data_IF_739816770236
#
_entry.id   IF_739816770236
#
_cell.length_a   1.000
_cell.length_b   1.000
_cell.length_c   1.000
_cell.angle_alpha   90.00
_cell.angle_beta   90.00
_cell.angle_gamma   90.00
#
_symmetry.space_group_name_H-M   'P 1'
#
loop_
_entity.id
_entity.type
_entity.pdbx_description
1 polymer ?
#
# COMPACT_ATOMS: atom_id res chain seq x y z
N UNK A 1 19.05 -4.69 -5.76
CA UNK A 1 19.56 -3.51 -6.56
C UNK A 1 19.23 -2.29 -6.73
N UNK A 2 19.92 -1.34 -6.55
CA UNK A 2 19.32 0.10 -6.53
C UNK A 2 18.75 0.58 -7.92
N UNK A 3 19.75 -0.26 -8.81
CA UNK A 3 19.90 -0.01 -10.83
C UNK A 3 19.71 -1.71 -11.12
N UNK A 4 18.40 -1.92 -12.12
CA UNK A 4 18.45 -2.66 -12.71
C UNK A 4 19.28 -3.74 -14.03
N UNK A 5 20.35 -4.03 -13.22
CA UNK A 5 21.79 -4.25 -13.58
C UNK A 5 22.14 -5.62 -14.34
N UNK A 6 20.51 -6.37 -14.25
CA UNK A 6 20.13 -7.66 -14.97
C UNK A 6 20.46 -7.33 -16.64
N UNK A 7 20.22 -6.44 -17.28
CA UNK A 7 20.31 -5.44 -18.81
C UNK A 7 22.14 -5.53 -18.82
N UNK A 8 22.48 -5.53 -17.86
CA UNK A 8 24.22 -4.65 -18.38
C UNK A 8 24.60 -6.15 -18.18
N UNK A 9 25.55 -6.75 -19.06
CA UNK A 9 26.38 -7.99 -19.39
C UNK A 9 27.66 -7.65 -19.86
N UNK A 10 28.57 -7.79 -18.60
CA UNK A 10 29.88 -7.15 -18.45
C UNK A 10 30.78 -8.85 -19.56
N UNK A 11 31.37 -8.16 -20.45
CA UNK A 11 32.42 -8.81 -21.20
C UNK A 11 33.41 -9.47 -20.71
N UNK A 12 34.03 -10.55 -21.29
CA UNK A 12 34.95 -11.53 -19.90
C UNK A 12 36.48 -10.53 -20.22
N UNK A 13 36.70 -9.29 -21.36
CA UNK A 13 37.66 -8.50 -21.09
C UNK A 13 37.73 -7.37 -20.56
N UNK A 14 36.46 -7.31 -19.64
CA UNK A 14 36.14 -6.48 -18.01
C UNK A 14 36.62 -6.69 -17.27
N UNK A 15 36.09 -8.31 -17.00
CA UNK A 15 35.82 -8.65 -15.78
C UNK A 15 37.57 -9.28 -15.92
N UNK A 16 38.36 -9.20 -17.01
CA UNK A 16 40.05 -10.03 -16.99
C UNK A 16 40.90 -8.14 -16.77
N UNK A 17 40.08 -6.98 -17.03
CA UNK A 17 41.12 -6.06 -17.17
C UNK A 17 41.31 -5.40 -15.80
N UNK A 18 41.21 -5.40 -14.55
CA UNK A 18 40.78 -5.19 -13.70
C UNK A 18 40.65 -3.32 -13.15
N UNK A 19 40.58 -2.89 -14.47
CA UNK A 19 40.11 -1.35 -14.32
C UNK A 19 39.28 -0.95 -14.24
N UNK A 20 38.53 -0.71 -13.00
CA UNK A 20 37.58 -0.74 -11.62
C UNK A 20 36.78 0.87 -12.26
N UNK A 21 38.11 1.73 -12.82
CA UNK A 21 37.41 3.47 -13.10
C UNK A 21 36.71 2.72 -14.38
N UNK A 22 37.25 2.68 -15.45
CA UNK A 22 36.83 2.06 -16.72
C UNK A 22 35.33 1.51 -16.64
N UNK A 23 35.43 1.10 -15.90
CA UNK A 23 33.73 -0.09 -15.41
C UNK A 23 33.01 0.77 -14.84
N UNK A 24 32.82 1.69 -14.42
CA UNK A 24 32.14 2.47 -13.42
C UNK A 24 32.17 3.74 -14.25
N UNK A 25 32.76 4.03 -15.08
CA UNK A 25 31.88 5.21 -15.91
C UNK A 25 31.54 4.82 -17.16
N UNK A 26 31.73 3.27 -17.71
CA UNK A 26 30.48 2.72 -18.76
C UNK A 26 29.28 2.51 -17.62
N UNK A 27 28.97 1.90 -16.65
CA UNK A 27 28.06 2.06 -15.64
C UNK A 27 27.40 2.78 -15.46
N UNK A 28 27.72 4.15 -15.43
CA UNK A 28 27.31 5.71 -15.20
C UNK A 28 27.08 5.52 -16.41
N UNK A 29 27.28 5.38 -17.50
CA UNK A 29 26.69 6.32 -18.82
C UNK A 29 25.52 5.14 -19.18
N UNK A 30 25.77 3.83 -18.74
CA UNK A 30 24.34 2.86 -19.43
C UNK A 30 23.70 3.08 -18.16
N UNK A 31 23.49 3.61 -17.11
CA UNK A 31 22.70 3.96 -15.97
C UNK A 31 21.98 5.47 -16.23
N UNK A 32 22.57 6.27 -17.05
CA UNK A 32 21.99 7.41 -17.48
C UNK A 32 21.04 7.08 -18.86
N UNK A 33 21.73 6.83 -19.94
CA UNK A 33 20.83 5.91 -20.80
C UNK A 33 19.54 5.42 -20.45
N UNK A 34 19.44 4.58 -19.46
CA UNK A 34 18.66 3.65 -18.48
C UNK A 34 17.42 4.53 -18.36
N UNK A 35 17.91 6.11 -17.46
CA UNK A 35 16.86 6.94 -16.81
C UNK A 35 16.09 7.57 -18.30
N UNK A 36 16.95 8.06 -19.31
CA UNK A 36 16.77 8.52 -20.43
C UNK A 36 15.50 8.27 -21.20
N UNK A 37 15.73 6.60 -21.06
CA UNK A 37 14.77 5.74 -21.74
C UNK A 37 13.64 5.99 -21.17
N UNK A 38 13.61 5.74 -19.47
CA UNK A 38 12.72 5.91 -18.51
C UNK A 38 11.99 6.84 -18.52
N UNK A 39 12.23 8.09 -18.61
CA UNK A 39 12.10 9.77 -19.19
C UNK A 39 10.56 9.65 -20.54
N UNK A 40 11.32 8.93 -21.42
CA UNK A 40 10.86 8.54 -23.01
C UNK A 40 8.94 7.83 -21.96
N UNK A 41 9.12 6.85 -21.61
CA UNK A 41 8.00 6.02 -20.93
C UNK A 41 6.60 6.82 -20.14
N UNK A 42 7.75 8.20 -19.84
CA UNK A 42 6.47 8.60 -19.06
C UNK A 42 6.31 10.13 -19.55
N UNK A 43 6.20 10.26 -20.63
CA UNK A 43 6.01 11.32 -21.47
C UNK A 43 4.92 12.01 -20.98
N UNK A 44 3.75 10.95 -21.04
CA UNK A 44 2.19 11.49 -20.86
C UNK A 44 2.03 12.11 -19.43
N UNK A 45 3.02 12.24 -18.29
CA UNK A 45 3.51 12.52 -17.16
C UNK A 45 4.21 13.35 -16.57
N UNK A 46 4.02 14.33 -15.46
CA UNK A 46 4.98 15.26 -15.15
C UNK A 46 5.75 14.15 -14.32
N UNK A 47 7.11 13.61 -15.02
CA UNK A 47 7.84 12.70 -13.90
C UNK A 47 8.87 13.66 -13.04
N UNK A 48 9.08 15.26 -13.12
CA UNK A 48 9.42 16.21 -12.31
C UNK A 48 9.19 16.01 -10.84
N UNK A 49 7.36 15.95 -10.91
CA UNK A 49 6.50 15.76 -10.12
C UNK A 49 6.54 14.87 -9.35
N UNK A 50 6.96 13.34 -10.35
CA UNK A 50 7.14 12.21 -9.47
C UNK A 50 8.50 12.11 -8.47
N UNK A 51 9.31 12.69 -9.26
CA UNK A 51 10.71 12.53 -8.47
C UNK A 51 10.77 13.22 -7.48
N UNK A 52 10.42 14.41 -7.46
CA UNK A 52 9.80 15.39 -6.37
C UNK A 52 8.90 14.50 -5.12
N UNK A 53 7.86 14.13 -5.49
CA UNK A 53 7.05 13.37 -4.75
C UNK A 53 7.77 11.97 -4.04
N UNK A 54 8.80 11.21 -4.68
CA UNK A 54 9.68 10.18 -4.15
C UNK A 54 10.44 10.85 -2.89
N UNK A 55 11.20 11.65 -3.79
CA UNK A 55 12.24 12.18 -2.57
C UNK A 55 11.95 13.01 -1.40
N UNK A 56 10.88 13.93 -1.38
CA UNK A 56 10.11 14.06 0.02
C UNK A 56 9.78 13.22 0.88
N UNK A 57 9.41 11.74 0.53
CA UNK A 57 8.30 10.85 1.15
C UNK A 57 9.88 9.77 1.63
N UNK A 58 10.84 10.11 0.60
CA UNK A 58 12.22 9.35 1.11
C UNK A 58 12.84 10.32 1.98
N UNK A 59 12.90 11.85 1.83
CA UNK A 59 13.58 12.16 3.42
C UNK A 59 12.81 12.12 4.41
N UNK A 60 11.50 12.64 4.41
CA UNK A 60 10.46 12.28 5.34
C UNK A 60 10.49 11.84 6.26
N UNK A 61 10.76 10.26 5.63
CA UNK A 61 10.92 8.69 6.40
C UNK A 61 12.44 8.94 7.16
N UNK A 62 13.74 9.01 6.52
CA UNK A 62 14.94 8.88 7.21
C UNK A 62 15.33 9.67 7.75
N UNK A 63 14.35 11.19 7.84
CA UNK A 63 14.54 11.88 9.13
C UNK A 63 14.13 11.62 10.28
N UNK A 64 13.05 10.90 10.62
CA UNK A 64 12.17 10.90 11.30
C UNK A 64 13.00 9.43 11.98
N UNK A 65 13.41 8.40 11.21
CA UNK A 65 14.02 7.45 11.68
C UNK A 65 15.90 7.93 12.58
N UNK A 66 15.83 9.43 12.33
CA UNK A 66 17.58 10.10 12.50
C UNK A 66 17.04 10.42 13.74
N UNK A 67 16.19 11.05 13.44
CA UNK A 67 15.73 11.89 14.62
C UNK A 67 15.47 10.27 15.82
N UNK A 68 15.22 9.92 15.83
CA UNK A 68 14.64 8.80 16.73
C UNK A 68 16.22 7.75 17.42
N UNK A 69 16.86 8.06 15.95
CA UNK A 69 18.22 7.09 16.51
C UNK A 69 19.42 8.28 17.42
N UNK A 70 18.97 10.11 16.62
CA UNK A 70 19.37 10.82 17.87
C UNK A 70 19.24 10.69 19.26
N UNK A 71 18.29 10.87 19.44
CA UNK A 71 17.73 10.85 20.95
C UNK A 71 18.00 8.99 21.54
N UNK A 72 17.84 8.11 21.09
CA UNK A 72 18.74 7.00 21.69
C UNK A 72 19.96 7.01 21.46
N UNK A 73 21.33 7.84 20.98
CA UNK A 73 22.29 8.34 21.23
C UNK A 73 22.04 8.52 22.33
N UNK A 74 21.71 10.48 22.39
CA UNK A 74 21.50 11.22 23.46
C UNK A 74 21.15 9.89 24.71
N UNK A 75 20.59 9.02 24.88
CA UNK A 75 20.17 8.50 25.97
C UNK A 75 21.70 7.36 26.23
N UNK A 76 21.69 6.59 25.40
CA UNK A 76 23.17 6.22 25.82
C UNK A 76 24.83 6.26 25.79
N UNK A 77 24.63 7.74 25.37
CA UNK A 77 25.93 8.39 25.60
C UNK A 77 26.61 8.53 26.69
N UNK A 78 25.63 9.33 27.89
CA UNK A 78 26.80 9.01 29.12
C UNK A 78 27.41 7.95 30.21
N UNK A 79 27.10 6.74 29.27
CA UNK A 79 28.14 5.81 29.78
C UNK A 79 29.08 5.95 28.91
N UNK A 80 30.13 6.49 27.70
CA UNK A 80 31.15 6.52 27.59
C UNK A 80 31.83 7.18 28.34
N UNK A 81 31.44 8.01 29.57
CA UNK A 81 32.29 8.85 30.51
C UNK A 81 33.13 7.34 31.39
N UNK A 82 32.34 6.30 31.88
CA UNK A 82 33.09 5.18 32.56
C UNK A 82 34.17 5.08 31.54
N UNK A 83 34.29 4.83 29.95
CA UNK A 83 35.40 4.32 29.57
C UNK A 83 36.59 5.85 29.22
N UNK A 84 36.13 6.81 29.89
CA UNK A 84 37.03 7.90 30.18
C UNK A 84 36.92 8.97 28.73
N UNK A 85 35.94 8.65 27.86
CA UNK A 85 35.60 8.90 26.71
C UNK A 85 34.92 10.56 27.39
N UNK A 86 35.31 11.33 26.57
CA UNK A 86 34.67 12.43 26.36
C UNK A 86 33.23 12.47 25.91
N UNK A 87 32.02 12.32 26.38
CA UNK A 87 30.40 12.10 25.78
C UNK A 87 30.16 13.69 25.00
N UNK A 88 30.43 14.25 25.04
CA UNK A 88 30.01 15.75 23.63
C UNK A 88 31.05 15.27 22.53
N UNK A 89 32.23 15.35 22.94
CA UNK A 89 32.97 14.85 21.63
C UNK A 89 32.19 13.41 21.12
N UNK A 90 32.37 12.38 21.41
CA UNK A 90 31.52 11.02 21.03
C UNK A 90 29.97 11.21 20.39
N UNK A 91 29.38 11.98 21.29
CA UNK A 91 28.04 12.61 20.41
C UNK A 91 28.23 12.86 19.71
N UNK A 92 28.90 14.11 18.98
CA UNK A 92 29.20 14.79 17.91
C UNK A 92 29.89 14.06 16.76
N UNK A 93 30.79 13.42 17.11
CA UNK A 93 31.59 12.34 15.75
C UNK A 93 30.37 11.21 15.54
N UNK A 94 29.65 10.78 16.61
CA UNK A 94 28.34 9.81 15.82
C UNK A 94 27.34 10.30 15.45
N UNK A 95 26.76 12.01 15.85
CA UNK A 95 26.01 12.01 15.43
C UNK A 95 26.29 12.80 13.94
N UNK A 96 27.34 12.94 13.24
CA UNK A 96 27.99 13.26 12.86
C UNK A 96 28.12 12.05 11.60
N UNK A 97 28.66 10.90 11.61
CA UNK A 97 28.39 9.57 11.38
C UNK A 97 27.00 9.14 10.43
N UNK A 98 25.62 9.22 11.85
CA UNK A 98 24.43 8.86 11.39
C UNK A 98 24.26 9.88 9.99
N UNK A 99 24.03 11.05 10.28
CA UNK A 99 23.63 12.05 9.61
C UNK A 99 24.31 11.90 8.09
N UNK A 100 25.45 11.84 8.14
CA UNK A 100 25.99 11.03 7.10
C UNK A 100 25.74 9.44 5.83
N UNK A 101 25.14 8.55 6.98
CA UNK A 101 24.42 7.67 6.46
C UNK A 101 23.31 7.77 5.86
N UNK A 102 22.55 8.46 6.79
CA UNK A 102 21.18 8.85 6.68
C UNK A 102 21.36 9.90 4.94
N UNK A 103 21.72 10.53 4.90
CA UNK A 103 21.81 11.49 3.22
C UNK A 103 22.45 10.27 2.04
N UNK A 104 23.54 9.45 2.83
CA UNK A 104 23.56 8.14 1.43
C UNK A 104 22.63 7.13 1.30
N UNK A 105 21.64 7.49 2.70
CA UNK A 105 20.70 6.13 2.30
C UNK A 105 19.74 6.77 1.47
N UNK A 106 19.35 8.46 2.08
CA UNK A 106 18.06 9.27 1.11
C UNK A 106 18.57 9.17 -0.50
N UNK A 107 19.88 9.26 -1.34
CA UNK A 107 20.24 9.25 -2.30
C UNK A 107 20.30 7.94 -3.29
N UNK A 108 20.65 6.92 -2.38
CA UNK A 108 20.18 5.57 -2.55
C UNK A 108 18.69 4.76 -2.49
N UNK A 109 18.45 5.05 -1.90
CA UNK A 109 16.74 4.85 -1.91
C UNK A 109 16.25 5.43 -2.86
N UNK A 110 16.17 6.98 -2.72
CA UNK A 110 15.54 7.69 -4.16
C UNK A 110 16.03 7.41 -5.85
N UNK A 111 17.23 6.88 -5.70
CA UNK A 111 17.62 6.55 -6.83
C UNK A 111 16.82 4.96 -7.56
N UNK A 112 16.74 4.69 -6.13
CA UNK A 112 16.42 2.91 -6.36
C UNK A 112 14.53 2.69 -7.10
N UNK A 113 13.88 3.64 -6.24
CA UNK A 113 12.76 4.11 -6.07
C UNK A 113 12.25 4.77 -7.69
N UNK A 114 13.21 5.99 -7.79
CA UNK A 114 12.83 5.95 -9.48
C UNK A 114 12.96 5.08 -10.64
N UNK A 115 14.15 4.30 -10.65
CA UNK A 115 14.32 2.99 -11.33
C UNK A 115 13.28 1.87 -11.40
N UNK A 116 12.68 1.83 -10.25
CA UNK A 116 11.63 0.88 -9.96
C UNK A 116 10.53 1.84 -10.25
N UNK A 117 10.05 2.57 -9.93
CA UNK A 117 8.47 3.25 -10.28
C UNK A 117 7.84 2.52 -11.85
N UNK A 118 6.98 1.96 -11.02
CA UNK A 118 5.86 1.83 -12.59
C UNK A 118 4.51 2.87 -12.52
N UNK A 119 4.38 3.21 -13.76
CA UNK A 119 2.88 4.07 -13.86
C UNK A 119 1.70 2.73 -14.29
N UNK A 120 0.62 2.63 -13.03
CA UNK A 120 -0.32 1.51 -13.73
C UNK A 120 -1.19 2.47 -14.39
N UNK A 121 -1.27 2.78 -15.29
CA UNK A 121 -2.86 3.98 -16.00
C UNK A 121 -3.77 2.76 -15.53
N UNK A 122 -4.51 3.70 -14.40
CA UNK A 122 -5.78 3.48 -13.69
C UNK A 122 -6.27 3.04 -15.20
N UNK A 123 -6.63 1.76 -15.09
CA UNK A 123 -8.32 1.85 -15.89
C UNK A 123 -9.36 2.16 -15.61
N UNK A 124 -9.84 3.49 -16.29
CA UNK A 124 -11.22 3.79 -16.37
C UNK A 124 -11.94 2.62 -16.53
N UNK A 125 -12.58 2.06 -15.03
CA UNK A 125 -13.48 1.11 -14.77
C UNK A 125 -14.92 1.81 -15.60
N UNK A 126 -15.01 1.19 -17.10
CA UNK A 126 -16.65 1.64 -17.65
C UNK A 126 -17.80 1.80 -16.56
N UNK A 127 -17.88 3.06 -16.26
CA UNK A 127 -18.93 3.15 -15.36
C UNK A 127 -19.94 1.50 -16.00
N UNK A 128 -19.93 0.45 -14.71
CA UNK A 128 -21.17 -0.37 -14.99
C UNK A 128 -22.53 -0.11 -15.51
N UNK A 129 -22.91 -0.54 -16.19
CA UNK A 129 -24.32 0.22 -16.95
C UNK A 129 -25.14 0.09 -15.93
N UNK A 130 -25.72 1.81 -16.02
CA UNK A 130 -26.38 2.04 -14.94
C UNK A 130 -27.60 0.84 -15.20
N UNK A 131 -28.27 -0.06 -13.76
CA UNK A 131 -28.89 -0.54 -14.10
C UNK A 131 -30.37 0.09 -13.95
N UNK A 132 -30.91 0.43 -15.20
CA UNK A 132 -32.01 1.33 -15.58
C UNK A 132 -33.49 0.97 -15.33
N UNK A 133 -33.35 -0.14 -14.57
CA UNK A 133 -34.78 -1.44 -13.93
C UNK A 133 -34.19 -2.12 -12.88
N UNK A 134 -34.49 -1.80 -11.97
CA UNK A 134 -35.02 -2.85 -10.77
C UNK A 134 -36.34 -3.36 -11.39
N UNK A 135 -36.31 -4.33 -11.26
CA UNK A 135 -38.39 -5.11 -11.12
C UNK A 135 -38.85 -4.53 -10.42
N UNK A 136 -38.84 -3.70 -9.42
CA UNK A 136 -39.74 -2.70 -8.95
C UNK A 136 -41.02 -1.53 -9.54
N UNK A 137 -39.79 -1.61 -10.85
CA UNK A 137 -40.83 -0.58 -11.74
C UNK A 137 -41.81 -1.42 -12.06
N UNK A 138 -41.99 -2.70 -12.28
CA UNK A 138 -43.19 -3.49 -12.79
C UNK A 138 -44.27 -2.93 -11.47
N UNK A 139 -44.87 -2.32 -11.75
CA UNK A 139 -46.52 -2.42 -10.82
C UNK A 139 -46.97 -3.71 -10.60
N UNK A 140 -46.74 -5.09 -10.12
CA UNK A 140 -47.06 -5.90 -9.92
C UNK A 140 -48.24 -5.55 -9.04
N UNK A 141 -49.49 -5.07 -9.78
CA UNK A 141 -50.71 -5.02 -8.48
C UNK A 141 -50.86 -5.80 -8.08
N UNK A 142 -50.26 -5.84 -6.65
CA UNK A 142 -50.34 -6.98 -5.47
C UNK A 142 -51.63 -6.98 -5.14
N UNK A 143 -53.07 -7.66 -5.91
CA UNK A 143 -53.81 -8.24 -5.66
C UNK A 143 -53.93 -8.71 -4.29
N UNK A 144 -54.62 -7.97 -3.12
CA UNK A 144 -54.44 -8.55 -1.62
C UNK A 144 -54.76 -9.70 -1.44
N UNK A 145 -53.82 -10.71 -1.07
CA UNK A 145 -54.50 -11.85 -0.81
C UNK A 145 -55.18 -12.23 0.20
N UNK A 146 -56.09 -12.65 -0.30
CA UNK A 146 -57.93 -12.84 0.23
C UNK A 146 -57.65 -14.15 0.52
N UNK A 147 -58.03 -14.60 1.91
CA UNK A 147 -57.27 -15.53 2.74
C UNK A 147 -59.00 -16.69 2.33
N UNK A 148 -59.07 -17.42 1.53
CA UNK A 148 -60.20 -18.02 1.36
C UNK A 148 -60.42 -19.24 2.91
N UNK A 149 -61.20 -18.43 3.69
CA UNK A 149 -61.44 -19.43 5.00
C UNK A 149 -61.60 -18.04 6.10
N UNK A 150 -62.73 -18.50 7.33
CA UNK A 150 -62.44 -17.23 8.75
C UNK A 150 -61.55 -17.98 9.55
N UNK A 151 -60.80 -17.31 10.11
CA UNK A 151 -59.69 -17.40 11.07
C UNK A 151 -60.58 -17.48 12.15
N UNK A 152 -60.82 -19.04 12.66
CA UNK A 152 -60.81 -19.82 13.57
C UNK A 152 -60.06 -19.43 14.84
N UNK A 153 -60.86 -18.43 16.18
CA UNK A 153 -59.91 -17.69 17.13
C UNK A 153 -59.33 -19.29 18.23
N UNK A 154 -58.40 -18.79 18.97
CA UNK A 154 -57.64 -20.02 19.84
C UNK A 154 -59.02 -20.24 20.68
N UNK A 155 -59.85 -19.47 21.11
CA UNK A 155 -61.11 -20.09 22.18
C UNK A 155 -62.07 -20.47 20.91
N UNK A 156 -62.36 -20.13 19.99
CA UNK A 156 -63.40 -20.98 19.28
C UNK A 156 -64.40 -22.26 19.06
N UNK A 157 -65.22 -22.51 18.75
CA UNK A 157 -65.27 -24.35 18.74
C UNK A 157 -64.81 -24.41 17.33
N UNK A 158 -63.82 -25.90 17.86
CA UNK A 158 -63.43 -26.51 16.67
C UNK A 158 -64.07 -27.00 15.51
N UNK A 159 -63.95 -26.74 14.31
CA UNK A 159 -64.25 -26.49 12.94
C UNK A 159 -64.18 -28.32 12.93
N UNK A 160 -63.54 -29.20 13.58
CA UNK A 160 -63.71 -30.47 13.43
C UNK A 160 -65.09 -31.14 13.94
N UNK A 161 -66.33 -30.50 14.88
CA UNK A 161 -67.28 -31.09 15.20
C UNK A 161 -67.03 -31.85 16.69
N UNK A 162 -66.14 -31.61 17.18
CA UNK A 162 -65.79 -32.25 18.44
C UNK A 162 -66.34 -31.61 19.74
N UNK A 163 -67.19 -30.42 19.47
CA UNK A 163 -67.26 -29.22 20.29
C UNK A 163 -66.32 -29.00 21.75
N UNK A 164 -65.08 -29.25 21.20
CA UNK A 164 -64.13 -28.71 22.03
C UNK A 164 -63.22 -27.45 21.64
N UNK A 165 -63.29 -26.49 22.43
CA UNK A 165 -62.24 -25.19 21.85
C UNK A 165 -61.28 -25.29 21.05
N UNK A 166 -61.03 -24.81 19.97
CA UNK A 166 -59.86 -25.01 19.11
C UNK A 166 -58.29 -25.73 19.13
N UNK A 167 -57.61 -24.17 20.61
CA UNK A 167 -56.68 -24.82 21.38
C UNK A 167 -56.45 -26.41 21.95
N UNK A 168 -57.41 -26.90 22.36
CA UNK A 168 -58.31 -28.13 22.48
C UNK A 168 -58.22 -29.16 21.97
N UNK A 169 -57.87 -29.21 20.73
CA UNK A 169 -58.36 -29.67 19.62
C UNK A 169 -57.50 -29.64 18.12
N UNK A 170 -57.58 -29.75 17.38
CA UNK A 170 -56.91 -29.18 16.14
C UNK A 170 -55.64 -28.21 15.88
N UNK A 171 -55.95 -27.13 17.14
CA UNK A 171 -54.96 -26.29 17.44
C UNK A 171 -54.22 -26.29 18.04
N UNK A 172 -53.96 -27.56 19.24
CA UNK A 172 -52.77 -28.09 20.06
C UNK A 172 -51.25 -27.88 20.19
N UNK A 173 -50.97 -27.85 18.28
CA UNK A 173 -49.70 -28.56 18.29
C UNK A 173 -49.39 -27.46 16.60
N UNK A 174 -50.18 -26.13 16.71
CA UNK A 174 -50.13 -25.52 16.13
C UNK A 174 -49.11 -24.09 16.50
#
# INVERSE_FOLDING_TARGET
PIVPLNKIVLTDAEKSSGRVDDLVARLQEETVALYEQKEKEFEDFDLREIERIILLKVIDRKWMDHIDDMDQLREGIGLQAYGQRDPVVEYRMAGFEMFNDMTKAIQEETTGALFHVQVEQKIEREEAPKITGTNKDAEVEKKPYVRKGAKVGRNDPCPCGSGKKYKNCCGRNK
#
